data_IF_561546696765
#
_entry.id   IF_561546696765
#
_cell.length_a   1.000
_cell.length_b   1.000
_cell.length_c   1.000
_cell.angle_alpha   90.00
_cell.angle_beta   90.00
_cell.angle_gamma   90.00
#
_symmetry.space_group_name_H-M   'P 1'
#
loop_
_entity.id
_entity.type
_entity.pdbx_description
1 polymer ?
#
# COMPACT_ATOMS: atom_id res chain seq x y z
N UNK A 1 21.66 41.76 -12.07
CA UNK A 1 21.12 41.18 -13.07
C UNK A 1 19.91 42.36 -13.18
N UNK A 2 19.94 42.76 -14.87
CA UNK A 2 19.16 44.15 -14.90
C UNK A 2 18.10 43.72 -14.86
N UNK A 3 16.67 44.64 -14.28
CA UNK A 3 15.37 44.52 -14.58
C UNK A 3 14.79 44.71 -15.69
N UNK A 4 15.22 45.43 -16.56
CA UNK A 4 15.25 45.18 -17.57
C UNK A 4 15.31 44.86 -18.58
N UNK A 5 15.52 43.02 -18.79
CA UNK A 5 16.17 42.27 -18.96
C UNK A 5 14.47 41.18 -19.20
N UNK A 6 13.92 41.26 -17.77
CA UNK A 6 13.28 40.28 -17.51
C UNK A 6 11.69 40.83 -18.03
N UNK A 7 11.33 42.32 -18.38
CA UNK A 7 10.08 42.48 -19.31
C UNK A 7 9.64 42.38 -20.36
N UNK A 8 11.27 42.00 -20.92
CA UNK A 8 11.43 41.79 -22.41
C UNK A 8 10.91 40.62 -22.96
N UNK A 9 11.53 39.79 -22.48
CA UNK A 9 10.86 38.11 -22.55
C UNK A 9 10.08 37.54 -21.73
N UNK A 10 8.91 38.18 -21.28
CA UNK A 10 7.98 37.90 -20.75
C UNK A 10 6.37 38.59 -22.05
N UNK A 11 6.84 39.23 -22.70
CA UNK A 11 6.25 39.96 -23.59
C UNK A 11 6.49 39.24 -25.07
N UNK A 12 7.44 38.43 -25.29
CA UNK A 12 7.63 37.99 -26.76
C UNK A 12 6.75 36.53 -26.22
N UNK A 13 6.27 35.84 -25.21
CA UNK A 13 6.22 34.51 -25.08
C UNK A 13 4.19 34.62 -25.70
N UNK A 14 3.54 35.71 -25.26
CA UNK A 14 2.05 35.77 -25.23
C UNK A 14 1.43 35.73 -26.43
N UNK A 15 3.08 36.38 -27.66
CA UNK A 15 2.17 36.46 -29.47
C UNK A 15 2.85 35.20 -30.33
N UNK A 16 3.49 34.38 -29.39
CA UNK A 16 3.49 32.76 -30.30
C UNK A 16 2.47 31.91 -29.20
N UNK A 17 1.34 31.89 -28.76
CA UNK A 17 0.15 31.18 -28.30
C UNK A 17 1.08 30.52 -27.65
N UNK A 18 1.91 29.99 -27.22
CA UNK A 18 3.00 29.55 -26.22
C UNK A 18 2.41 30.11 -24.56
N UNK A 19 1.44 29.14 -24.26
CA UNK A 19 1.34 29.20 -22.98
C UNK A 19 2.59 28.52 -22.30
N UNK A 20 3.01 28.51 -21.11
CA UNK A 20 4.14 27.65 -20.67
C UNK A 20 3.37 26.68 -20.10
N UNK A 21 3.38 25.45 -20.72
CA UNK A 21 2.73 24.51 -19.85
C UNK A 21 3.34 23.96 -18.57
N UNK A 22 3.02 25.16 -17.67
CA UNK A 22 3.14 24.90 -15.78
C UNK A 22 2.72 23.59 -15.58
N UNK A 23 2.28 22.69 -16.23
CA UNK A 23 2.24 21.70 -16.17
C UNK A 23 2.98 20.24 -15.78
N UNK A 24 3.84 21.32 -15.11
CA UNK A 24 4.93 20.27 -14.48
C UNK A 24 4.45 20.53 -12.86
N UNK A 25 3.93 19.84 -12.64
CA UNK A 25 3.29 19.78 -10.85
C UNK A 25 4.38 18.41 -10.98
N UNK A 26 6.09 18.56 -10.48
CA UNK A 26 6.96 18.01 -10.25
C UNK A 26 6.53 16.75 -9.80
N UNK A 27 6.61 15.57 -9.94
CA UNK A 27 6.11 14.42 -9.49
C UNK A 27 7.01 13.88 -8.73
N UNK A 28 8.22 14.75 -7.83
CA UNK A 28 9.27 14.36 -6.95
C UNK A 28 7.90 15.14 -5.41
N UNK A 29 7.13 16.12 -5.46
CA UNK A 29 6.79 16.97 -5.23
C UNK A 29 5.68 16.32 -4.07
N UNK A 30 4.75 14.95 -4.69
CA UNK A 30 4.06 13.83 -3.89
C UNK A 30 4.60 13.11 -3.23
N UNK A 31 5.80 12.76 -3.29
CA UNK A 31 6.01 11.91 -2.63
C UNK A 31 7.35 12.20 -1.73
N UNK A 32 7.23 12.01 -0.52
CA UNK A 32 8.40 11.85 0.83
C UNK A 32 9.00 10.35 0.66
N UNK A 33 10.56 10.88 0.79
CA UNK A 33 11.05 9.44 0.82
C UNK A 33 11.70 9.71 2.19
N UNK A 34 11.58 8.04 1.96
CA UNK A 34 12.43 7.19 3.36
C UNK A 34 13.87 6.82 3.19
N UNK A 35 14.60 6.67 4.60
CA UNK A 35 16.05 6.10 4.47
C UNK A 35 16.04 4.66 4.76
N UNK A 36 16.43 3.93 3.35
CA UNK A 36 15.58 2.65 4.01
C UNK A 36 16.85 1.64 4.73
N UNK A 37 18.30 2.45 4.68
CA UNK A 37 19.72 1.98 5.41
C UNK A 37 19.43 2.37 6.65
N UNK A 38 18.36 2.77 7.34
CA UNK A 38 17.96 2.70 9.02
C UNK A 38 16.40 2.23 8.72
N UNK A 39 15.78 1.25 7.95
CA UNK A 39 14.96 0.26 8.45
C UNK A 39 15.07 -0.93 7.83
N UNK A 40 13.94 -1.61 8.11
CA UNK A 40 13.73 -3.06 8.14
C UNK A 40 13.25 -2.83 6.77
N UNK A 41 13.45 -4.67 6.27
CA UNK A 41 12.58 -4.63 4.55
C UNK A 41 11.25 -4.90 4.67
N UNK A 42 10.33 -4.26 3.81
CA UNK A 42 8.92 -3.99 3.96
C UNK A 42 8.04 -2.76 3.03
N UNK A 43 7.04 -2.49 3.13
CA UNK A 43 6.70 -1.15 2.66
C UNK A 43 6.19 -0.48 3.68
N UNK A 44 6.24 0.92 3.33
CA UNK A 44 6.31 1.99 3.98
C UNK A 44 5.51 2.92 3.09
N UNK A 45 4.96 3.89 4.27
CA UNK A 45 3.86 4.81 4.16
C UNK A 45 3.46 5.83 4.90
N UNK A 46 4.04 6.83 4.19
CA UNK A 46 3.58 8.18 5.08
C UNK A 46 1.71 8.53 5.63
N UNK A 47 1.65 8.53 6.49
CA UNK A 47 -0.11 8.54 6.67
C UNK A 47 -0.99 8.09 5.87
N UNK A 48 -1.98 8.49 5.03
CA UNK A 48 -3.11 8.43 3.89
C UNK A 48 -2.43 9.13 2.84
N UNK A 49 -1.19 8.44 1.92
CA UNK A 49 -0.44 8.15 0.91
C UNK A 49 -1.26 7.34 -0.02
N UNK A 50 -1.10 7.92 -1.22
CA UNK A 50 -1.12 6.29 -2.80
C UNK A 50 0.35 6.32 -2.45
N UNK A 51 1.17 6.88 -2.71
CA UNK A 51 2.36 6.67 -2.80
C UNK A 51 3.41 5.87 -1.47
N UNK A 52 4.07 5.21 -2.03
CA UNK A 52 4.34 4.38 -0.26
C UNK A 52 5.64 4.03 -1.22
N UNK A 53 7.17 3.18 0.00
CA UNK A 53 7.89 3.30 -1.09
C UNK A 53 8.51 1.39 -0.59
N UNK A 54 8.73 0.71 -1.38
CA UNK A 54 9.25 -0.64 -1.06
C UNK A 54 11.09 -0.50 -0.42
N UNK A 55 11.38 -1.17 0.83
CA UNK A 55 12.45 -0.96 1.49
C UNK A 55 12.97 -2.48 1.08
N UNK A 56 14.21 -3.00 0.18
CA UNK A 56 14.62 -4.10 0.37
C UNK A 56 16.50 -4.10 0.25
N UNK A 57 16.95 -4.66 0.97
CA UNK A 57 18.43 -4.60 1.16
C UNK A 57 19.18 -3.11 1.39
N UNK A 58 18.39 -2.34 2.40
CA UNK A 58 18.47 -1.02 2.63
C UNK A 58 18.36 -0.34 1.44
N UNK A 59 18.01 -0.49 -0.12
CA UNK A 59 17.35 0.60 -1.21
C UNK A 59 16.05 0.59 -1.14
N UNK A 60 15.72 1.90 -1.48
CA UNK A 60 14.42 2.51 -1.70
C UNK A 60 13.61 2.06 -2.93
N UNK A 61 13.06 1.47 -3.26
CA UNK A 61 11.97 1.52 -4.54
C UNK A 61 10.70 2.16 -4.66
N UNK A 62 10.89 3.35 -4.84
CA UNK A 62 8.77 4.21 -4.95
C UNK A 62 7.93 3.35 -5.94
N UNK A 63 6.70 3.66 -5.02
CA UNK A 63 5.81 2.69 -5.69
C UNK A 63 4.50 3.49 -5.65
N UNK A 64 3.42 3.41 -6.29
CA UNK A 64 2.41 3.78 -6.15
C UNK A 64 0.91 3.49 -6.49
N UNK A 65 0.07 3.29 -5.37
CA UNK A 65 -1.59 2.32 -5.24
C UNK A 65 -2.04 3.17 -6.25
N UNK A 66 -2.76 2.35 -7.12
CA UNK A 66 -3.56 2.53 -8.35
C UNK A 66 -4.82 3.11 -8.14
N UNK A 67 -5.25 3.99 -8.97
CA UNK A 67 -6.91 4.96 -9.34
C UNK A 67 -6.83 5.52 -7.43
N UNK A 68 -5.96 5.89 -6.90
CA UNK A 68 -6.03 6.89 -5.54
C UNK A 68 -5.98 6.16 -4.63
N UNK A 69 -6.09 4.53 -4.73
CA UNK A 69 -6.55 3.84 -3.38
C UNK A 69 -5.11 4.49 -2.93
N UNK A 70 -4.93 4.20 -1.33
CA UNK A 70 -4.34 3.87 -0.51
C UNK A 70 -3.28 2.89 0.26
N UNK A 71 -2.12 2.84 0.84
CA UNK A 71 -1.75 1.69 1.08
C UNK A 71 -1.73 1.56 2.73
N UNK A 72 -2.87 0.58 2.81
CA UNK A 72 -3.07 0.16 4.35
C UNK A 72 -1.93 -0.57 4.93
N UNK A 73 -1.54 0.31 6.47
CA UNK A 73 -0.43 -0.14 7.07
C UNK A 73 -0.65 -1.34 7.87
N UNK A 74 -2.23 -1.64 7.95
CA UNK A 74 -2.60 -2.50 9.04
C UNK A 74 -2.86 -3.94 8.02
N UNK A 75 -2.67 -4.13 6.38
CA UNK A 75 -3.35 -5.14 5.79
C UNK A 75 -2.13 -5.52 4.54
N UNK A 76 -1.16 -4.45 4.57
CA UNK A 76 0.13 -3.79 3.24
C UNK A 76 -0.87 -4.55 2.18
N UNK A 77 -1.75 -3.84 1.97
CA UNK A 77 -2.90 -3.60 0.52
C UNK A 77 -2.74 -2.17 0.30
N UNK A 78 -3.12 -2.17 -0.80
CA UNK A 78 -3.87 -0.88 -1.03
C UNK A 78 -5.31 -0.78 -1.23
N UNK A 79 -5.58 -0.26 -0.21
CA UNK A 79 -7.25 0.15 -0.07
C UNK A 79 -8.18 0.74 -0.31
N UNK A 80 -9.44 1.35 -0.34
CA UNK A 80 -9.98 2.48 -0.47
C UNK A 80 -9.76 3.49 0.88
N UNK A 81 -9.81 4.88 0.60
CA UNK A 81 -9.63 5.80 1.80
C UNK A 81 -10.08 5.40 3.10
N UNK A 82 -11.60 4.93 2.87
CA UNK A 82 -12.42 5.54 4.03
C UNK A 82 -11.88 3.38 4.47
N UNK A 83 -11.67 2.93 4.40
CA UNK A 83 -10.91 1.34 5.08
C UNK A 83 -9.46 1.31 5.78
N UNK A 84 -8.71 2.46 5.44
CA UNK A 84 -7.77 3.15 6.14
C UNK A 84 -7.69 4.72 6.88
N UNK A 85 -7.53 3.17 8.37
CA UNK A 85 -7.90 4.42 9.48
C UNK A 85 -7.27 5.54 9.19
N UNK A 86 -5.59 5.16 9.20
CA UNK A 86 -5.03 6.83 8.26
C UNK A 86 -5.59 8.07 7.79
N UNK A 87 -6.26 7.79 7.25
CA UNK A 87 -7.17 8.64 6.63
C UNK A 87 -8.30 9.87 7.21
N UNK A 88 -8.68 8.66 8.17
CA UNK A 88 -9.83 9.51 9.30
C UNK A 88 -9.32 10.55 10.05
N UNK A 89 -7.84 10.30 10.39
CA UNK A 89 -7.25 10.79 11.60
C UNK A 89 -7.40 12.35 10.63
N UNK A 90 -7.97 13.36 11.38
CA UNK A 90 -7.98 14.83 11.23
C UNK A 90 -6.39 15.93 11.72
N UNK A 91 -6.06 15.02 12.20
CA UNK A 91 -4.64 15.70 13.26
C UNK A 91 -3.21 15.25 12.59
N UNK A 92 -2.79 14.16 11.80
CA UNK A 92 -1.65 14.11 10.89
C UNK A 92 -1.35 15.52 10.14
N UNK A 93 -0.05 15.68 10.67
CA UNK A 93 0.80 16.85 9.51
C UNK A 93 1.51 16.01 8.44
N UNK A 94 1.33 14.93 7.60
CA UNK A 94 1.47 14.30 6.91
C UNK A 94 2.92 13.84 7.17
N UNK A 95 3.46 14.08 8.39
CA UNK A 95 4.80 13.17 9.02
C UNK A 95 5.19 11.88 9.46
N UNK A 96 3.40 10.96 9.12
CA UNK A 96 3.87 9.76 9.96
C UNK A 96 4.33 8.74 9.40
N UNK A 97 5.58 8.15 9.60
CA UNK A 97 5.75 7.25 8.63
C UNK A 97 5.41 5.60 9.29
N UNK A 98 4.44 5.14 8.78
CA UNK A 98 4.06 3.50 9.07
C UNK A 98 5.06 2.34 8.20
N UNK A 99 5.49 1.61 9.01
CA UNK A 99 5.91 0.08 8.07
C UNK A 99 3.97 -0.47 7.93
N UNK A 100 4.17 -1.26 6.45
CA UNK A 100 2.74 -1.73 6.44
C UNK A 100 3.09 -3.31 7.07
N UNK A 101 2.37 -3.85 7.63
CA UNK A 101 2.65 -5.20 7.99
C UNK A 101 1.97 -5.85 7.24
N UNK A 102 2.30 -7.24 6.98
CA UNK A 102 1.33 -8.07 6.10
C UNK A 102 0.86 -9.23 7.72
N UNK A 103 -0.69 -9.34 7.65
CA UNK A 103 -1.70 -9.69 8.66
C UNK A 103 -1.08 -11.42 9.23
N UNK A 104 -0.28 -11.72 7.68
CA UNK A 104 0.36 -13.21 8.03
C UNK A 104 1.88 -13.36 7.68
N UNK A 105 2.20 -13.61 8.79
CA UNK A 105 3.72 -14.00 8.61
C UNK A 105 4.04 -15.35 8.41
N UNK A 106 4.07 -15.67 6.99
CA UNK A 106 5.06 -17.10 6.70
C UNK A 106 6.02 -16.99 7.41
N UNK A 107 7.40 -16.36 7.37
CA UNK A 107 8.42 -16.26 8.54
C UNK A 107 8.21 -17.35 9.60
N UNK A 108 6.94 -17.10 10.12
CA UNK A 108 6.58 -18.11 11.93
C UNK A 108 6.01 -19.15 11.38
N UNK A 109 5.44 -19.61 9.90
CA UNK A 109 5.00 -20.91 9.92
C UNK A 109 5.37 -21.88 8.25
N UNK A 110 5.02 -23.07 8.37
CA UNK A 110 5.54 -24.18 7.02
C UNK A 110 4.76 -23.75 6.04
N UNK A 111 5.58 -24.05 4.91
CA UNK A 111 4.76 -23.88 3.69
C UNK A 111 3.56 -25.02 3.61
N UNK A 112 2.60 -24.31 3.02
CA UNK A 112 0.89 -24.51 3.34
C UNK A 112 -0.17 -23.75 3.20
N UNK A 113 -1.27 -24.09 3.36
CA UNK A 113 -2.08 -22.74 3.19
C UNK A 113 -3.01 -22.92 4.66
N UNK A 114 -3.23 -21.52 5.03
CA UNK A 114 -3.92 -20.87 6.56
C UNK A 114 -4.75 -20.40 6.28
N UNK A 115 -5.77 -20.66 7.36
CA UNK A 115 -6.83 -19.68 7.23
C UNK A 115 -6.82 -18.13 7.44
N UNK A 116 -7.10 -17.03 6.57
CA UNK A 116 -6.79 -15.64 6.92
C UNK A 116 -7.69 -15.17 7.96
N UNK A 117 -9.04 -15.93 8.44
CA UNK A 117 -9.95 -16.02 9.43
C UNK A 117 -11.08 -16.85 9.31
N UNK A 118 -11.57 -17.01 10.42
CA UNK A 118 -12.82 -18.61 10.45
C UNK A 118 -13.82 -18.17 9.69
N UNK A 119 -13.72 -19.49 8.59
CA UNK A 119 -14.92 -19.07 7.33
C UNK A 119 -14.61 -18.33 6.38
N UNK A 120 -13.32 -17.59 6.18
CA UNK A 120 -13.09 -16.41 5.09
C UNK A 120 -13.46 -16.96 3.89
N UNK A 121 -13.87 -16.15 2.83
CA UNK A 121 -13.72 -16.25 1.17
C UNK A 121 -11.76 -16.04 0.91
N UNK A 122 -11.07 -15.92 1.96
CA UNK A 122 -9.38 -15.57 1.60
C UNK A 122 -9.01 -16.40 2.36
N UNK A 123 -7.81 -17.13 1.66
CA UNK A 123 -6.40 -17.49 2.66
C UNK A 123 -5.42 -17.21 2.40
N UNK A 124 -4.40 -18.05 3.39
CA UNK A 124 -2.95 -17.49 3.19
C UNK A 124 -1.88 -18.76 2.75
N UNK A 125 -1.53 -18.35 1.71
CA UNK A 125 -0.25 -19.49 1.44
C UNK A 125 1.05 -19.40 1.49
N UNK A 126 2.02 -20.40 2.40
CA UNK A 126 3.07 -19.86 2.26
C UNK A 126 3.68 -21.05 1.98
N UNK A 127 4.73 -20.09 0.86
CA UNK A 127 6.09 -20.88 0.02
C UNK A 127 7.23 -20.45 0.27
N UNK A 128 8.59 -20.88 0.59
CA UNK A 128 9.45 -20.26 1.03
C UNK A 128 9.74 -19.37 1.90
N UNK A 129 8.88 -18.96 2.68
CA UNK A 129 8.71 -18.06 3.70
C UNK A 129 8.18 -17.07 3.10
N UNK A 130 7.51 -16.52 2.48
CA UNK A 130 6.38 -15.74 1.61
C UNK A 130 4.95 -16.14 1.54
N UNK A 131 4.60 -14.83 2.28
CA UNK A 131 2.93 -15.01 2.39
C UNK A 131 2.05 -14.72 1.00
N UNK A 132 0.94 -15.25 0.65
CA UNK A 132 0.54 -14.82 -0.65
C UNK A 132 -0.69 -15.15 -0.54
N UNK A 133 -1.70 -13.89 -0.57
CA UNK A 133 -3.03 -13.70 -0.26
C UNK A 133 -4.20 -14.63 -1.47
N UNK A 134 -4.88 -15.34 -1.49
CA UNK A 134 -5.81 -16.18 -1.83
C UNK A 134 -6.98 -16.12 -2.16
N UNK A 135 -8.05 -16.41 -2.95
CA UNK A 135 -9.44 -15.95 -2.80
C UNK A 135 -9.67 -17.43 -3.31
N UNK A 136 -11.03 -18.12 -2.48
CA UNK A 136 -11.17 -19.43 -2.67
C UNK A 136 -12.20 -19.06 -4.13
N UNK A 137 -12.47 -20.42 -4.80
CA UNK A 137 -13.72 -20.33 -5.49
C UNK A 137 -14.81 -19.56 -5.14
N UNK A 138 -15.63 -18.82 -6.31
CA UNK A 138 -16.85 -18.26 -5.93
C UNK A 138 -17.53 -19.31 -5.25
N UNK A 139 -18.22 -18.96 -4.30
CA UNK A 139 -19.44 -19.72 -2.94
C UNK A 139 -18.84 -20.39 -2.30
N UNK A 140 -17.06 -20.68 -1.97
CA UNK A 140 -16.74 -21.75 -1.13
C UNK A 140 -16.21 -20.60 -0.28
N UNK A 141 -15.75 -21.02 1.27
CA UNK A 141 -14.33 -20.40 1.87
C UNK A 141 -13.59 -21.48 2.55
N UNK A 142 -12.67 -20.64 2.96
CA UNK A 142 -11.46 -21.99 2.97
C UNK A 142 -11.72 -22.35 4.44
N UNK A 143 -11.74 -24.04 4.75
CA UNK A 143 -11.70 -24.93 5.77
C UNK A 143 -10.65 -25.34 6.59
N UNK A 144 -10.32 -24.68 7.67
CA UNK A 144 -8.71 -24.84 8.51
C UNK A 144 -8.50 -26.07 8.67
N UNK A 145 -9.35 -26.74 8.94
CA UNK A 145 -9.45 -28.42 8.98
C UNK A 145 -8.95 -28.94 8.34
N UNK A 146 -9.54 -28.76 7.08
CA UNK A 146 -9.16 -29.89 5.57
C UNK A 146 -7.81 -29.11 4.61
N UNK A 147 -7.58 -27.65 5.23
CA UNK A 147 -6.55 -27.00 4.29
C UNK A 147 -7.02 -26.22 3.40
N UNK A 148 -8.61 -26.80 2.72
CA UNK A 148 -9.27 -26.53 1.51
C UNK A 148 -10.54 -25.76 1.51
N UNK A 149 -11.08 -25.13 0.29
CA UNK A 149 -11.75 -24.68 -0.40
C UNK A 149 -12.75 -25.22 -0.10
N UNK A 150 -14.20 -25.36 0.39
CA UNK A 150 -15.07 -26.26 1.04
C UNK A 150 -16.52 -25.23 0.75
N UNK A 151 -17.70 -25.59 1.13
CA UNK A 151 -19.15 -25.43 1.18
C UNK A 151 -19.03 -24.78 2.42
N UNK A 152 -19.11 -23.44 2.98
CA UNK A 152 -19.46 -22.76 4.03
C UNK A 152 -20.43 -23.88 5.13
N UNK A 153 -21.20 -25.19 4.81
CA UNK A 153 -21.47 -25.75 5.60
C UNK A 153 -20.69 -26.87 6.41
N UNK A 154 -19.54 -27.01 5.89
CA UNK A 154 -18.66 -27.94 6.42
C UNK A 154 -17.13 -26.96 7.09
N UNK A 155 -17.13 -25.78 7.27
CA UNK A 155 -16.51 -24.73 8.31
C UNK A 155 -16.86 -25.07 9.48
N UNK A 156 -15.99 -25.06 10.26
CA UNK A 156 -16.10 -25.52 11.50
C UNK A 156 -15.52 -24.13 11.87
N UNK A 157 -16.09 -23.21 12.29
CA UNK A 157 -15.92 -22.33 13.44
C UNK A 157 -15.35 -22.60 14.90
N UNK A 158 -13.88 -22.48 14.88
CA UNK A 158 -13.31 -22.16 16.25
C UNK A 158 -14.45 -21.54 17.65
N UNK A 159 -14.82 -21.96 18.44
CA UNK A 159 -15.22 -21.34 19.42
C UNK A 159 -14.79 -20.24 19.86
N UNK A 160 -14.93 -18.65 19.72
CA UNK A 160 -14.56 -17.93 20.67
C UNK A 160 -14.37 -18.23 21.61
N UNK A 161 -13.16 -18.05 22.34
CA UNK A 161 -13.03 -18.00 23.95
C UNK A 161 -13.37 -16.63 24.14
N UNK A 162 -13.84 -16.20 24.66
CA UNK A 162 -13.98 -14.83 25.18
C UNK A 162 -13.39 -14.69 26.50
#
# INVERSE_FOLDING_TARGET
>A
MNLSLLSSLILSAVLLGVNPVLSQKNDRQLRKPVNCEMLKEGNYVWDCSSYYSICTNGRELPMECYSGLKLNPNTNQCDAPNAVEQCHKKRGTGDTLYRAVDPFNCQEYPDGDYESSACSTKFYKCSNGHTHDKDCPPGLVFNGNTRACDFKSKCHKKPQMS
#
